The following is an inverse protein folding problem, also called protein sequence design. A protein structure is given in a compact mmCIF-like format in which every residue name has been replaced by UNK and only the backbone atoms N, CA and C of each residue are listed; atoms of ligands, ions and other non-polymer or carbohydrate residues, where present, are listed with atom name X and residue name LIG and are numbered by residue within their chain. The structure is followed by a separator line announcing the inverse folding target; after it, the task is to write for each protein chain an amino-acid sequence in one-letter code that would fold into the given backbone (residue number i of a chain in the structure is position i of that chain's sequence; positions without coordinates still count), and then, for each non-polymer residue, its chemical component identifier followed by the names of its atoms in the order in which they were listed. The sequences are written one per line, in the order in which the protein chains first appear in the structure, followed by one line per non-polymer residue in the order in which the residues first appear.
data_IF_467448384518
#
_entry.id   IF_467448384518
#
_cell.length_a   1.000
_cell.length_b   1.000
_cell.length_c   1.000
_cell.angle_alpha   90.00
_cell.angle_beta   90.00
_cell.angle_gamma   90.00
#
_symmetry.space_group_name_H-M   'P 1'
#
loop_
_entity.id
_entity.type
_entity.pdbx_description
1 polymer ?
#
# COMPACT_ATOMS: atom_id res chain seq x y z
N UNK A 1 6.49 17.48 -8.26
CA UNK A 1 6.39 16.45 -6.91
C UNK A 1 5.39 15.48 -7.59
N UNK A 2 5.79 14.13 -6.89
CA UNK A 2 5.09 13.26 -7.51
C UNK A 2 3.53 13.23 -6.87
N UNK A 3 3.15 12.38 -7.24
CA UNK A 3 1.38 11.88 -7.41
C UNK A 3 1.41 10.71 -6.51
N UNK A 4 0.67 10.43 -5.77
CA UNK A 4 0.23 9.19 -4.98
C UNK A 4 -1.10 9.23 -4.74
N UNK A 5 -1.62 7.71 -5.40
CA UNK A 5 -3.09 7.63 -4.96
C UNK A 5 -3.43 6.02 -4.15
N UNK A 6 -3.73 6.57 -3.29
CA UNK A 6 -4.46 5.31 -2.51
C UNK A 6 -5.80 4.49 -2.81
N UNK A 7 -5.21 3.56 -2.99
CA UNK A 7 -6.45 2.34 -3.53
C UNK A 7 -7.33 1.63 -2.44
N UNK A 8 -8.24 2.39 -2.14
CA UNK A 8 -9.36 1.79 -0.89
C UNK A 8 -10.66 0.78 -1.32
N UNK A 9 -10.19 0.05 -0.95
CA UNK A 9 -11.93 -1.23 -1.08
C UNK A 9 -11.97 -2.42 -0.64
N UNK A 10 -12.85 -2.74 -0.51
CA UNK A 10 -13.36 -4.17 0.02
C UNK A 10 -12.88 -5.51 -0.19
N UNK A 11 -12.05 -6.22 -0.14
CA UNK A 11 -11.70 -7.42 -0.66
C UNK A 11 -12.49 -7.97 -1.51
N UNK A 12 -12.24 -8.05 -2.35
CA UNK A 12 -13.17 -8.41 -3.95
C UNK A 12 -13.36 -7.90 -4.73
N UNK A 13 -13.33 -5.96 -4.13
CA UNK A 13 -13.61 -5.01 -5.31
C UNK A 13 -13.12 -4.67 -6.36
N UNK A 14 -11.79 -5.66 -6.32
CA UNK A 14 -11.13 -4.96 -8.29
C UNK A 14 -10.64 -4.43 -7.26
N UNK A 15 -9.73 -3.90 -6.54
CA UNK A 15 -8.51 -3.19 -6.48
C UNK A 15 -7.13 -3.39 -6.68
N UNK A 16 -6.92 -4.58 -7.31
CA UNK A 16 -5.33 -4.96 -7.61
C UNK A 16 -5.94 -4.85 -9.56
N UNK A 17 -7.20 -5.32 -9.76
CA UNK A 17 -7.45 -5.34 -11.22
C UNK A 17 -7.12 -3.51 -11.86
N UNK A 18 -7.70 -2.66 -10.81
CA UNK A 18 -8.06 -1.47 -11.04
C UNK A 18 -6.46 -1.14 -11.06
N UNK A 19 -5.33 -1.54 -10.09
CA UNK A 19 -3.74 -0.57 -10.28
C UNK A 19 -3.30 -1.13 -11.63
N UNK A 20 -3.32 -2.59 -11.77
CA UNK A 20 -3.22 -3.12 -13.02
C UNK A 20 -3.66 -2.23 -14.64
N UNK A 21 -4.42 -2.07 -14.23
CA UNK A 21 -5.72 -0.84 -15.68
C UNK A 21 -4.60 0.03 -15.74
N UNK A 22 -4.94 0.85 -14.22
CA UNK A 22 -4.60 1.49 -14.13
C UNK A 22 -2.58 1.81 -14.85
N UNK A 23 -2.09 1.57 -13.96
CA UNK A 23 -0.64 1.22 -14.64
C UNK A 23 -0.22 1.09 -15.95
N UNK A 24 -0.99 0.10 -17.16
CA UNK A 24 -1.11 0.36 -18.54
C UNK A 24 -1.42 1.19 -18.87
N UNK A 25 -2.66 2.10 -18.66
CA UNK A 25 -2.82 3.07 -18.93
C UNK A 25 -2.34 4.44 -19.36
N UNK A 26 -1.72 4.60 -18.11
CA UNK A 26 -0.56 5.47 -17.63
C UNK A 26 0.23 5.39 -18.41
N UNK A 27 1.12 4.52 -18.73
CA UNK A 27 2.40 3.80 -19.60
C UNK A 27 1.94 4.28 -21.15
N UNK A 28 0.70 4.06 -21.49
CA UNK A 28 0.32 4.59 -22.59
C UNK A 28 0.13 5.95 -23.16
N UNK A 29 0.19 6.62 -21.97
CA UNK A 29 0.09 8.03 -22.01
C UNK A 29 1.39 8.52 -21.91
N UNK A 30 2.76 7.64 -21.72
CA UNK A 30 3.88 8.48 -21.24
C UNK A 30 4.41 8.56 -20.03
N UNK A 31 3.13 8.24 -19.28
CA UNK A 31 3.48 8.76 -17.82
C UNK A 31 3.88 6.98 -17.27
N UNK A 32 4.68 7.14 -16.21
CA UNK A 32 5.26 6.24 -15.48
C UNK A 32 4.63 5.74 -14.50
N UNK A 33 4.07 4.88 -13.88
CA UNK A 33 3.21 4.25 -13.32
C UNK A 33 4.16 3.15 -12.13
N UNK A 34 4.58 3.44 -10.99
CA UNK A 34 4.64 2.37 -10.23
C UNK A 34 3.79 1.77 -9.08
N UNK A 35 3.04 0.70 -8.96
CA UNK A 35 2.42 0.18 -7.91
C UNK A 35 3.15 -0.47 -6.64
N UNK A 36 2.84 0.31 -5.48
CA UNK A 36 3.13 -0.29 -4.00
C UNK A 36 1.97 -1.30 -3.34
N UNK A 37 2.58 -2.48 -2.85
CA UNK A 37 1.16 -3.33 -2.22
C UNK A 37 1.68 -3.30 -0.48
N UNK A 38 0.93 -2.67 -0.39
CA UNK A 38 0.76 -2.41 1.16
C UNK A 38 -0.27 -3.25 1.50
N UNK A 39 -0.67 -4.19 1.39
CA UNK A 39 -1.57 -5.28 1.66
C UNK A 39 -1.02 -6.37 2.02
N UNK A 40 -0.79 -6.32 3.36
CA UNK A 40 -0.27 -7.99 3.51
C UNK A 40 -0.76 -9.18 3.18
N UNK A 41 -2.04 -9.34 3.18
CA UNK A 41 -2.85 -10.66 2.68
C UNK A 41 -2.63 -10.69 1.39
N UNK A 42 -2.51 -10.28 0.64
CA UNK A 42 -2.44 -9.97 -1.10
C UNK A 42 -1.87 -11.24 -1.73
N UNK A 43 -2.18 -12.36 -1.56
CA UNK A 43 -1.34 -13.65 -1.88
C UNK A 43 -0.54 -13.46 -2.71
N UNK A 44 -1.43 -12.48 -4.51
CA UNK A 44 -1.02 -12.90 -5.85
C UNK A 44 -1.39 -11.60 -5.79
N UNK A 45 -0.83 -10.56 -6.69
CA UNK A 45 -0.55 -9.38 -7.40
C UNK A 45 -0.92 -9.86 -9.05
N UNK A 46 -2.10 -9.29 -9.70
CA UNK A 46 -2.27 -8.93 -11.32
C UNK A 46 -0.70 -8.00 -11.50
N UNK A 47 -0.51 -7.71 -10.66
CA UNK A 47 0.80 -6.47 -11.56
C UNK A 47 2.08 -6.45 -10.65
N UNK A 48 2.96 -5.90 -11.11
CA UNK A 48 4.41 -6.31 -11.13
C UNK A 48 4.72 -5.08 -9.53
N UNK A 49 4.67 -5.45 -8.65
CA UNK A 49 5.10 -4.51 -7.43
C UNK A 49 6.44 -3.85 -7.22
N UNK A 50 6.72 -2.89 -7.32
CA UNK A 50 7.76 -2.11 -7.28
C UNK A 50 8.28 -1.92 -5.78
N UNK A 51 7.23 -1.66 -4.67
CA UNK A 51 7.79 -2.04 -3.59
C UNK A 51 6.04 -3.35 -2.78
N UNK A 52 6.58 -4.08 -2.31
CA UNK A 52 5.79 -4.93 -1.62
C UNK A 52 5.68 -5.19 0.24
N UNK A 53 5.25 -4.93 0.91
CA UNK A 53 4.93 -5.21 2.22
C UNK A 53 5.58 -6.52 3.01
N UNK A 54 4.99 -7.21 1.67
CA UNK A 54 5.75 -8.76 2.65
C UNK A 54 7.12 -9.19 2.25
N UNK A 55 7.67 -8.03 1.80
CA UNK A 55 9.03 -7.79 1.80
C UNK A 55 9.51 -7.62 3.25
N UNK A 56 8.70 -6.78 3.74
CA UNK A 56 8.86 -6.46 5.28
C UNK A 56 8.81 -7.16 6.52
N UNK A 57 7.16 -7.60 6.12
CA UNK A 57 6.35 -8.66 7.10
C UNK A 57 5.97 -9.83 6.75
N UNK A 58 5.52 -10.62 6.76
CA UNK A 58 4.66 -11.70 6.77
C UNK A 58 3.68 -12.11 7.97
N UNK A 59 2.34 -11.71 7.01
CA UNK A 59 1.40 -12.15 8.03
C UNK A 59 1.08 -13.82 8.70
N UNK A 60 1.40 -14.69 7.51
CA UNK A 60 1.41 -16.40 8.29
C UNK A 60 2.63 -16.16 9.34
N UNK A 61 3.78 -15.02 9.10
CA UNK A 61 4.73 -15.93 10.60
C UNK A 61 4.50 -15.29 11.63
N UNK A 62 3.76 -13.81 11.35
CA UNK A 62 3.04 -13.37 12.41
C UNK A 62 2.05 -13.85 13.43
N UNK A 63 1.04 -14.58 12.89
CA UNK A 63 0.02 -15.19 13.14
C UNK A 63 0.49 -16.35 13.71
N UNK A 64 1.80 -16.98 13.85
CA UNK A 64 2.18 -17.69 14.62
C UNK A 64 3.03 -17.33 15.66
N UNK A 65 4.07 -16.42 15.01
CA UNK A 65 4.63 -15.89 16.36
C UNK A 65 4.18 -15.31 17.15
N UNK A 66 3.38 -14.64 17.14
CA UNK A 66 2.42 -13.55 18.13
C UNK A 66 1.13 -14.32 18.52
N UNK A 67 0.98 -15.41 18.36
CA UNK A 67 -0.31 -16.24 18.31
C UNK A 67 -1.76 -15.07 17.96
N UNK A 68 -1.62 -14.22 16.76
CA UNK A 68 -2.71 -13.70 16.63
C UNK A 68 -3.28 -14.43 15.24
N UNK A 69 -4.89 -13.96 15.65
CA UNK A 69 -5.78 -14.18 14.12
C UNK A 69 -5.27 -12.87 13.40
N UNK A 70 -5.62 -13.14 12.03
CA UNK A 70 -5.61 -12.72 10.61
C UNK A 70 -6.07 -11.00 11.13
N UNK A 71 -6.83 -10.68 11.29
CA UNK A 71 -7.17 -9.70 11.92
C UNK A 71 -6.10 -8.47 12.66
N UNK A 72 -5.96 -9.45 13.85
CA UNK A 72 -4.31 -8.68 14.71
C UNK A 72 -3.44 -8.78 13.77
N UNK A 73 -2.97 -10.29 13.02
CA UNK A 73 -1.68 -10.11 12.40
C UNK A 73 -1.39 -8.89 11.30
N UNK A 74 -3.19 -8.19 10.70
CA UNK A 74 -3.29 -7.46 9.71
C UNK A 74 -2.61 -6.15 10.15
N UNK A 75 -2.94 -5.78 11.31
CA UNK A 75 -2.78 -4.67 12.71
C UNK A 75 -1.58 -4.28 12.74
N UNK A 76 -0.85 -5.67 13.24
CA UNK A 76 0.42 -5.53 13.96
C UNK A 76 1.51 -5.40 12.06
N UNK A 77 1.46 -6.10 10.89
CA UNK A 77 1.56 -5.68 9.43
C UNK A 77 1.76 -3.94 9.21
N UNK A 78 0.89 -3.28 10.07
CA UNK A 78 0.43 -2.01 9.67
C UNK A 78 1.40 -1.15 10.17
N UNK A 79 1.38 -1.50 11.88
CA UNK A 79 2.40 -0.83 12.69
C UNK A 79 3.62 -1.13 12.38
N UNK A 80 4.01 -2.23 11.64
CA UNK A 80 5.38 -2.38 11.38
C UNK A 80 5.46 -1.77 10.38
N UNK A 81 5.19 -1.54 9.32
CA UNK A 81 5.22 -0.34 8.20
C UNK A 81 5.13 0.76 8.63
N UNK A 82 4.70 1.40 9.99
CA UNK A 82 4.80 2.52 10.50
C UNK A 82 6.10 2.59 11.60
N UNK A 83 6.71 1.93 11.95
CA UNK A 83 7.87 2.13 12.32
C UNK A 83 8.95 1.71 11.47
N UNK A 84 8.94 1.06 10.92
CA UNK A 84 9.80 1.06 9.81
C UNK A 84 9.29 1.98 8.34
N UNK A 85 8.80 3.30 8.33
CA UNK A 85 8.95 4.08 7.96
C UNK A 85 9.91 4.75 6.28
N UNK A 86 11.34 4.09 7.37
CA UNK A 86 12.46 4.79 6.27
C UNK A 86 12.37 3.54 5.45
N UNK A 87 12.12 2.66 5.47
CA UNK A 87 12.23 1.50 4.04
C UNK A 87 11.29 1.75 3.03
N UNK A 88 10.11 2.05 3.79
CA UNK A 88 9.02 2.76 2.98
C UNK A 88 9.46 4.56 1.51
N UNK A 89 10.07 4.83 2.48
CA UNK A 89 10.89 6.70 1.86
C UNK A 89 11.76 6.03 0.97
N UNK A 90 12.90 4.89 1.24
CA UNK A 90 14.16 4.76 0.38
C UNK A 90 13.49 4.30 -0.39
N UNK A 91 12.67 3.05 -0.60
CA UNK A 91 12.20 2.37 -1.47
C UNK A 91 11.34 3.47 -2.46
N UNK A 92 10.24 4.44 -1.74
CA UNK A 92 10.12 5.70 -2.62
C UNK A 92 10.80 6.23 -3.23
N UNK A 93 12.08 6.86 -2.79
CA UNK A 93 13.49 7.71 -3.44
C UNK A 93 13.36 6.85 -5.20
N UNK A 94 14.01 5.59 -4.79
CA UNK A 94 13.90 4.80 -6.22
C UNK A 94 13.12 4.73 -7.31
N UNK A 95 12.24 5.45 -6.88
CA UNK A 95 10.75 5.51 -7.96
C UNK A 95 10.77 6.84 -8.69
N UNK A 96 11.76 8.05 -8.09
CA UNK A 96 11.82 9.34 -8.20
C UNK A 96 10.26 10.10 -8.67
N UNK A 97 9.95 10.35 -9.68
CA UNK A 97 8.73 11.42 -9.80
C UNK A 97 7.44 10.42 -10.62
N UNK A 98 7.88 9.13 -10.43
CA UNK A 98 6.66 7.60 -10.91
C UNK A 98 5.49 8.38 -10.29
N UNK A 99 4.39 7.80 -10.91
CA UNK A 99 2.90 8.27 -10.31
C UNK A 99 2.91 6.75 -9.44
N UNK A 100 2.23 7.18 -8.20
CA UNK A 100 2.21 6.05 -7.24
C UNK A 100 0.96 5.34 -7.22
N UNK A 101 0.86 3.73 -7.22
CA UNK A 101 -0.64 3.38 -6.59
C UNK A 101 -0.21 3.01 -5.76
N UNK A 102 -1.18 3.14 -4.38
CA UNK A 102 -0.89 2.27 -3.26
C UNK A 102 -1.98 1.24 -2.94
N UNK A 103 -1.70 0.16 -3.04
CA UNK A 103 -2.86 -0.79 -2.86
C UNK A 103 -2.84 -1.43 -1.67
N UNK A 104 -4.11 -0.66 -1.17
CA UNK A 104 -4.01 -0.43 0.29
C UNK A 104 -4.85 -1.86 0.87
N UNK A 105 -4.74 -2.30 2.28
CA UNK A 105 -5.65 -3.01 2.97
C UNK A 105 -7.28 -2.95 2.79
N UNK A 106 -7.84 -4.14 2.42
CA UNK A 106 -9.42 -4.02 2.17
C UNK A 106 -10.21 -3.61 3.13
N UNK A 107 -9.63 -3.33 4.98
CA UNK A 107 -10.06 -3.56 6.14
C UNK A 107 -10.78 -2.44 6.82
N UNK A 108 -11.49 -1.70 6.49
CA UNK A 108 -11.96 -0.51 6.33
C UNK A 108 -11.38 0.24 7.67
N UNK A 109 -11.67 -0.73 9.22
CA UNK A 109 -11.13 -0.42 10.41
C UNK A 109 -9.52 -0.13 10.47
N UNK A 110 -8.91 -0.33 9.52
CA UNK A 110 -7.60 0.17 9.52
C UNK A 110 -6.85 1.77 9.26
N UNK A 111 -8.26 2.26 8.70
CA UNK A 111 -8.03 3.61 8.92
C UNK A 111 -8.93 4.38 9.55
N UNK A 112 -10.07 3.83 10.10
CA UNK A 112 -11.04 4.63 11.03
C UNK A 112 -11.03 4.25 12.57
N UNK A 113 -10.30 3.38 13.37
CA UNK A 113 -9.90 2.38 14.13
C UNK A 113 -8.39 2.52 14.90
N UNK A 114 -7.57 2.63 13.76
CA UNK A 114 -6.28 3.07 13.73
C UNK A 114 -5.50 3.96 13.43
N UNK A 115 -4.81 4.76 13.81
CA UNK A 115 -3.86 5.55 13.11
C UNK A 115 -2.59 5.11 12.17
N UNK A 116 -2.04 4.37 12.42
CA UNK A 116 -0.59 3.73 11.48
C UNK A 116 -1.02 4.27 10.51
N UNK A 117 -1.69 3.50 9.53
CA UNK A 117 -1.75 4.21 8.03
C UNK A 117 -1.93 5.52 7.75
N UNK A 118 -3.16 6.28 8.87
CA UNK A 118 -2.84 8.07 8.48
C UNK A 118 -1.53 8.86 8.76
N UNK A 119 -1.32 7.82 9.64
CA UNK A 119 0.51 8.38 10.46
C UNK A 119 1.27 8.18 9.13
N UNK A 120 1.63 7.24 7.81
CA UNK A 120 2.30 6.96 7.18
C UNK A 120 1.82 7.61 6.03
N UNK A 121 0.74 7.52 5.75
CA UNK A 121 0.42 8.65 4.20
C UNK A 121 0.61 10.18 4.83
N UNK A 122 0.26 10.77 6.07
CA UNK A 122 0.63 12.22 6.24
C UNK A 122 2.12 12.00 6.16
N UNK A 123 3.07 11.22 6.94
CA UNK A 123 4.48 11.54 6.65
C UNK A 123 4.67 11.56 5.00
N UNK A 124 4.51 10.81 4.33
CA UNK A 124 4.34 10.85 2.76
C UNK A 124 4.24 12.34 2.12
N UNK A 125 2.76 12.90 2.80
CA UNK A 125 2.04 14.28 2.54
C UNK A 125 3.23 14.99 2.93
N UNK A 126 4.37 14.97 4.07
CA UNK A 126 5.21 15.77 4.71
C UNK A 126 6.62 15.99 4.00
N UNK A 127 7.19 15.09 2.85
CA UNK A 127 8.44 14.77 2.33
C UNK A 127 7.89 15.10 0.46
N UNK A 128 6.57 15.39 0.45
CA UNK A 128 6.27 15.92 -1.14
C UNK A 128 5.80 15.33 -2.16
N UNK A 129 4.63 14.71 -1.07
CA UNK A 129 3.55 13.65 -2.09
C UNK A 129 2.69 14.72 -2.30
N UNK A 130 2.04 14.43 -3.54
CA UNK A 130 0.55 15.00 -3.32
C UNK A 130 -0.46 13.41 -3.59
N UNK A 131 -0.82 13.73 -2.25
CA UNK A 131 -1.79 11.82 -1.79
C UNK A 131 -3.10 12.31 -2.04
N UNK A 132 -3.72 11.33 -2.77
CA UNK A 132 -5.48 11.34 -3.30
C UNK A 132 -5.85 9.58 -2.87
N UNK A 133 -7.43 9.70 -2.19
CA UNK A 133 -7.68 8.40 -1.80
C UNK A 133 -9.07 7.93 -2.85
N UNK A 134 -8.86 7.09 -3.36
CA UNK A 134 -10.07 6.38 -4.04
C UNK A 134 -10.47 5.34 -3.63
N UNK A 135 -11.78 5.35 -3.85
CA UNK A 135 -12.67 3.98 -2.96
C UNK A 135 -13.20 3.77 -3.56
N UNK A 136 -13.24 2.30 -3.94
CA UNK A 136 -13.94 1.01 -4.62
C UNK A 136 -14.76 0.69 -3.82
N UNK A 137 -16.22 0.40 -4.21
CA UNK A 137 -17.49 0.16 -3.71
C UNK A 137 -17.59 -1.30 -3.36
#
# INVERSE_FOLDING_TARGET
MPFAQLVIGPPGSGKSTYCDGMQQFLATIGRKCSVVNLDPANETTSYPCALDIRDLVSVDEVMIDEHLGPNGAMLYAVEELENNIEWLEEGLATLGEDYILFDCPGQVELFTHHDSLRHVFFKLQKIGYRVRAFLLP
#
